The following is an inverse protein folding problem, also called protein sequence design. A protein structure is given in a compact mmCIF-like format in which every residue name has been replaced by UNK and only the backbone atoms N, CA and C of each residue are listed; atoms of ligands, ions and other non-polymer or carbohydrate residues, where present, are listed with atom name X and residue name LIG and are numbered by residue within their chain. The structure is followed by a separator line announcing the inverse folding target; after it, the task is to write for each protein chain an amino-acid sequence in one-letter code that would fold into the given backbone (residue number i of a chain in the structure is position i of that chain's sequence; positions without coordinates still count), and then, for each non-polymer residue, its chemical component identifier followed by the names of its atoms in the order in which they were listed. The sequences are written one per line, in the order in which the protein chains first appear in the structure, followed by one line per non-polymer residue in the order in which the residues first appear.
data_IF_621671539320
#
_entry.id   IF_621671539320
#
_cell.length_a   1.000
_cell.length_b   1.000
_cell.length_c   1.000
_cell.angle_alpha   90.00
_cell.angle_beta   90.00
_cell.angle_gamma   90.00
#
_symmetry.space_group_name_H-M   'P 1'
#
loop_
_entity.id
_entity.type
_entity.pdbx_description
1 polymer ?
#
# COMPACT_ATOMS: atom_id res chain seq x y z
N UNK A 1 18.63 41.32 -0.83
CA UNK A 1 17.49 40.44 -0.46
C UNK A 1 16.61 41.89 -1.19
N UNK A 2 15.59 40.88 -1.90
CA UNK A 2 14.85 41.10 -2.70
C UNK A 2 13.38 42.14 -1.80
N UNK A 3 13.53 43.12 -2.04
CA UNK A 3 11.94 44.31 -1.17
C UNK A 3 11.10 44.29 -2.48
N UNK A 4 9.73 43.41 -2.45
CA UNK A 4 8.40 44.51 -2.60
C UNK A 4 8.06 45.60 -2.15
N UNK A 5 7.89 46.67 -2.31
CA UNK A 5 6.98 47.49 -2.39
C UNK A 5 5.16 47.10 -2.97
N UNK A 6 4.12 48.13 -1.51
CA UNK A 6 3.12 47.40 -1.96
C UNK A 6 2.54 47.71 -2.94
N UNK A 7 2.67 48.83 -3.87
CA UNK A 7 1.95 49.97 -4.42
C UNK A 7 2.64 50.46 -5.93
N UNK A 8 2.87 49.55 -6.60
CA UNK A 8 3.46 49.84 -8.08
C UNK A 8 3.88 48.72 -9.03
N UNK A 9 3.79 48.28 -10.04
CA UNK A 9 3.89 47.10 -10.84
C UNK A 9 5.52 47.33 -11.82
N UNK A 10 6.64 47.31 -10.56
CA UNK A 10 7.89 47.75 -11.42
C UNK A 10 8.63 47.03 -9.60
N UNK A 11 9.39 45.79 -10.30
CA UNK A 11 10.34 45.02 -10.12
C UNK A 11 11.38 45.35 -9.23
N UNK A 12 11.31 46.03 -8.41
CA UNK A 12 13.01 46.64 -7.48
C UNK A 12 14.05 45.85 -7.13
N UNK A 13 15.00 44.90 -8.13
CA UNK A 13 16.08 44.49 -7.66
C UNK A 13 16.83 45.38 -6.75
N UNK A 14 17.16 45.42 -5.16
CA UNK A 14 18.00 45.59 -4.82
C UNK A 14 19.14 44.63 -4.69
N UNK A 15 20.40 44.96 -5.47
CA UNK A 15 21.37 44.26 -5.39
C UNK A 15 22.59 44.53 -4.85
N UNK A 16 22.75 43.43 -3.49
CA UNK A 16 23.56 44.53 -2.46
C UNK A 16 25.00 43.97 -3.07
N UNK A 17 26.13 44.79 -3.84
CA UNK A 17 27.22 43.87 -3.93
C UNK A 17 28.06 44.38 -2.80
N UNK A 18 29.29 43.62 -2.19
CA UNK A 18 29.85 43.58 -1.03
C UNK A 18 31.14 43.93 -1.83
N UNK A 19 32.10 44.82 -1.70
CA UNK A 19 33.58 44.90 -2.03
C UNK A 19 34.25 44.31 -0.86
N UNK A 20 34.83 43.28 -0.97
CA UNK A 20 35.92 42.37 0.16
C UNK A 20 37.29 42.90 -0.02
N UNK A 21 37.55 44.40 0.65
CA UNK A 21 38.78 44.30 0.97
C UNK A 21 39.77 43.64 1.67
N UNK A 22 41.00 43.05 1.23
CA UNK A 22 42.11 42.22 1.57
C UNK A 22 42.08 42.61 3.03
N UNK A 23 42.22 42.07 3.95
CA UNK A 23 41.84 42.10 5.35
C UNK A 23 40.30 41.74 6.25
N UNK A 24 39.48 41.49 5.43
CA UNK A 24 38.00 40.81 5.73
C UNK A 24 37.14 42.17 6.09
N UNK A 25 37.60 42.99 5.89
CA UNK A 25 36.33 44.15 6.25
C UNK A 25 35.20 44.43 4.75
N UNK A 26 34.40 44.29 4.78
CA UNK A 26 34.07 44.44 3.35
C UNK A 26 32.92 45.42 3.77
N UNK A 27 32.73 46.32 2.89
CA UNK A 27 31.96 47.95 2.49
C UNK A 27 30.53 47.32 1.92
N UNK A 28 29.60 47.37 2.44
CA UNK A 28 28.15 47.83 1.21
C UNK A 28 28.03 48.76 0.36
N UNK A 29 28.18 48.08 -0.89
CA UNK A 29 27.42 49.51 -1.83
C UNK A 29 26.13 49.33 -2.01
N UNK A 30 25.10 50.22 -2.16
CA UNK A 30 23.56 50.41 -1.65
C UNK A 30 23.36 51.56 -3.22
N UNK A 31 23.73 50.76 -4.57
CA UNK A 31 23.19 50.96 -5.87
C UNK A 31 21.68 50.69 -6.12
N UNK A 32 20.82 51.46 -5.90
CA UNK A 32 19.45 51.30 -6.45
C UNK A 32 19.20 51.70 -8.13
N UNK A 33 18.99 50.65 -8.34
CA UNK A 33 18.36 50.98 -9.64
C UNK A 33 16.75 50.52 -9.92
N UNK A 34 16.16 51.86 -10.70
CA UNK A 34 14.81 51.28 -11.18
C UNK A 34 14.81 51.09 -12.69
N UNK A 35 14.68 49.46 -13.13
CA UNK A 35 14.50 49.24 -14.66
C UNK A 35 13.46 48.68 -14.69
N UNK A 36 13.23 49.21 -15.99
CA UNK A 36 11.83 48.40 -16.43
C UNK A 36 12.04 46.98 -17.12
N UNK A 37 11.16 46.44 -17.04
CA UNK A 37 10.67 44.71 -17.45
C UNK A 37 10.88 44.50 -18.55
N UNK A 38 11.78 45.34 -19.68
CA UNK A 38 11.69 45.64 -21.41
C UNK A 38 13.39 45.85 -21.58
N UNK A 39 14.25 45.67 -20.92
CA UNK A 39 15.61 46.16 -21.40
C UNK A 39 16.21 44.43 -21.22
N UNK A 40 16.80 43.49 -22.66
CA UNK A 40 17.54 42.59 -22.70
C UNK A 40 18.77 42.52 -21.81
N UNK A 41 19.47 43.22 -21.17
CA UNK A 41 20.69 42.83 -20.53
C UNK A 41 19.97 43.06 -19.16
N UNK A 42 19.16 43.64 -18.64
CA UNK A 42 18.61 43.43 -17.18
C UNK A 42 17.93 41.86 -17.25
N UNK A 43 16.74 41.70 -18.32
CA UNK A 43 16.43 40.30 -18.47
C UNK A 43 17.89 39.31 -17.79
N UNK A 44 18.87 39.38 -18.55
CA UNK A 44 19.74 38.54 -18.58
C UNK A 44 20.60 38.26 -17.20
N UNK A 45 20.79 39.85 -16.76
CA UNK A 45 21.36 39.75 -15.48
C UNK A 45 20.36 39.29 -14.13
N UNK A 46 19.07 39.20 -14.74
CA UNK A 46 18.02 39.42 -13.54
C UNK A 46 18.21 37.33 -13.56
N UNK A 47 18.65 36.78 -14.77
CA UNK A 47 18.25 34.81 -15.12
C UNK A 47 19.46 34.84 -13.98
N UNK A 48 20.88 34.97 -14.32
CA UNK A 48 22.50 34.87 -13.63
C UNK A 48 22.09 34.86 -12.26
N UNK A 49 21.52 35.96 -11.80
CA UNK A 49 20.87 36.20 -10.32
C UNK A 49 20.25 35.29 -9.49
N UNK A 50 19.34 35.01 -10.39
CA UNK A 50 18.25 34.12 -10.51
C UNK A 50 19.03 32.52 -9.88
N UNK A 51 19.77 32.37 -10.97
CA UNK A 51 20.64 31.21 -11.23
C UNK A 51 21.60 30.99 -9.42
N UNK A 52 22.22 31.97 -9.63
CA UNK A 52 23.52 31.95 -8.07
C UNK A 52 22.50 31.96 -7.32
N UNK A 53 21.57 32.33 -7.28
CA UNK A 53 20.76 31.76 -5.81
C UNK A 53 19.97 31.08 -5.80
N UNK A 54 19.72 30.27 -6.52
CA UNK A 54 19.38 29.02 -6.49
C UNK A 54 20.30 28.07 -6.28
N UNK A 55 21.54 28.06 -7.01
CA UNK A 55 22.69 27.38 -7.04
C UNK A 55 23.15 27.48 -5.27
N UNK A 56 23.00 28.93 -4.60
CA UNK A 56 23.60 28.59 -2.77
C UNK A 56 22.28 28.09 -2.36
N UNK A 57 21.05 28.01 -2.10
CA UNK A 57 20.03 27.17 -1.92
C UNK A 57 20.26 25.82 -2.21
N UNK A 58 20.23 25.11 -3.06
CA UNK A 58 20.83 24.03 -3.31
C UNK A 58 21.64 23.74 -2.28
N UNK A 59 23.45 24.04 -2.06
CA UNK A 59 24.29 23.72 -1.28
C UNK A 59 23.64 23.44 0.41
N UNK A 60 22.89 24.46 0.29
CA UNK A 60 21.91 24.55 2.11
C UNK A 60 21.30 23.54 2.16
N UNK A 61 20.48 23.19 0.92
CA UNK A 61 19.90 21.80 1.18
C UNK A 61 20.49 20.58 1.39
N UNK A 62 21.81 20.57 0.52
CA UNK A 62 22.67 19.59 0.57
C UNK A 62 23.35 19.36 2.08
N UNK A 63 23.35 20.55 2.85
CA UNK A 63 23.80 21.08 4.41
C UNK A 63 22.66 20.29 5.07
N UNK A 64 21.63 19.83 4.99
CA UNK A 64 19.94 19.21 5.62
C UNK A 64 19.52 20.26 6.20
N UNK A 65 19.82 22.18 6.10
CA UNK A 65 18.71 22.46 5.98
C UNK A 65 17.13 23.17 5.56
N UNK A 66 16.84 21.55 5.04
CA UNK A 66 15.22 21.55 4.11
C UNK A 66 14.08 22.39 4.46
N UNK A 67 13.78 22.46 5.73
CA UNK A 67 12.94 23.28 5.78
C UNK A 67 13.07 25.20 5.88
N UNK A 68 14.19 25.43 6.35
CA UNK A 68 14.24 26.63 6.26
C UNK A 68 14.71 27.41 4.75
N UNK A 69 15.75 26.25 4.20
CA UNK A 69 15.46 26.80 2.76
C UNK A 69 13.75 26.70 1.91
N UNK A 70 13.24 25.56 2.70
CA UNK A 70 11.50 25.59 1.67
C UNK A 70 10.91 26.49 2.60
N UNK A 71 10.99 27.55 3.34
CA UNK A 71 10.12 28.40 3.35
C UNK A 71 10.94 29.60 2.69
N UNK A 72 12.16 29.98 2.40
CA UNK A 72 12.82 30.96 1.46
C UNK A 72 12.91 30.90 0.42
N UNK A 73 12.32 29.65 -0.30
CA UNK A 73 12.24 29.09 -1.48
C UNK A 73 10.60 29.50 -2.19
N UNK A 74 9.97 29.15 -1.43
CA UNK A 74 8.45 29.30 -1.65
C UNK A 74 8.02 30.63 -1.65
N UNK A 75 8.70 31.97 -0.72
CA UNK A 75 8.45 33.05 -0.90
C UNK A 75 8.84 33.35 -2.23
N UNK A 76 10.13 33.17 -2.56
CA UNK A 76 11.29 33.65 -4.01
C UNK A 76 9.84 33.54 -4.87
N UNK A 77 9.63 32.28 -5.26
CA UNK A 77 8.31 31.72 -6.10
C UNK A 77 7.34 32.19 -6.26
N UNK A 78 6.72 32.72 -5.24
CA UNK A 78 5.07 33.49 -4.88
C UNK A 78 5.29 35.17 -5.41
N UNK A 79 6.78 35.59 -5.26
CA UNK A 79 7.34 36.94 -5.78
C UNK A 79 7.53 37.48 -6.81
N UNK A 80 8.38 36.47 -7.46
CA UNK A 80 9.05 36.72 -8.65
C UNK A 80 8.59 36.06 -9.83
N UNK A 81 8.42 36.36 -11.11
CA UNK A 81 8.15 35.68 -12.58
C UNK A 81 8.67 34.27 -12.26
N UNK A 82 8.17 33.82 -13.14
CA UNK A 82 8.22 32.26 -13.17
C UNK A 82 9.54 31.62 -13.70
N UNK A 83 10.30 31.15 -12.51
CA UNK A 83 11.99 31.10 -13.73
C UNK A 83 12.07 29.15 -13.10
N UNK A 84 12.42 28.49 -13.88
CA UNK A 84 12.83 27.12 -14.17
C UNK A 84 13.59 26.49 -12.70
N UNK A 85 14.46 27.25 -12.87
CA UNK A 85 15.66 26.82 -11.53
C UNK A 85 15.05 27.11 -10.26
N UNK A 86 14.47 27.93 -9.52
CA UNK A 86 13.40 28.25 -8.22
C UNK A 86 12.28 27.23 -8.15
N UNK A 87 11.83 27.30 -9.13
CA UNK A 87 10.70 26.06 -8.74
C UNK A 87 10.74 24.47 -9.04
N UNK A 88 12.32 24.36 -9.82
CA UNK A 88 12.64 22.40 -9.37
C UNK A 88 13.28 22.92 -7.95
N UNK A 89 13.97 24.00 -7.51
CA UNK A 89 14.56 23.68 -6.18
C UNK A 89 13.59 23.30 -5.58
N UNK A 90 12.27 24.59 -5.37
CA UNK A 90 11.40 24.17 -4.50
C UNK A 90 10.31 22.76 -4.77
N UNK A 91 10.23 22.11 -5.94
CA UNK A 91 9.67 21.38 -6.23
C UNK A 91 10.57 19.68 -5.18
N UNK A 92 12.22 20.06 -5.45
CA UNK A 92 12.82 18.94 -4.57
C UNK A 92 12.61 19.13 -3.36
N UNK A 93 13.03 20.10 -2.98
CA UNK A 93 12.61 20.59 -1.27
C UNK A 93 11.05 19.75 -0.92
N UNK A 94 9.71 20.35 -1.79
CA UNK A 94 8.45 19.66 -1.48
C UNK A 94 8.26 18.18 -1.30
N UNK A 95 9.42 17.87 -2.30
CA UNK A 95 9.15 16.57 -2.33
C UNK A 95 9.76 15.84 -0.95
N UNK A 96 11.18 16.53 -0.99
CA UNK A 96 11.63 15.70 0.57
C UNK A 96 10.98 16.56 1.95
N UNK A 97 10.42 17.16 2.10
CA UNK A 97 9.15 17.45 2.83
C UNK A 97 7.65 16.50 2.65
N UNK A 98 7.48 15.34 1.96
CA UNK A 98 6.71 14.43 1.59
C UNK A 98 5.18 15.18 1.40
N UNK A 99 5.35 16.13 0.35
CA UNK A 99 4.35 17.35 0.01
C UNK A 99 4.59 16.67 -1.92
N UNK A 100 4.30 15.28 -2.06
CA UNK A 100 4.78 15.24 -3.34
C UNK A 100 3.75 15.50 -4.79
N UNK A 101 2.44 15.77 -4.37
CA UNK A 101 1.98 16.08 -5.23
C UNK A 101 2.14 17.76 -5.29
N UNK A 102 2.40 18.56 -4.27
CA UNK A 102 2.76 20.06 -4.54
C UNK A 102 3.99 19.94 -5.46
N UNK A 103 5.22 18.62 -5.43
CA UNK A 103 6.47 18.79 -6.00
C UNK A 103 5.94 18.47 -7.65
N UNK A 104 4.91 17.52 -7.88
CA UNK A 104 4.66 17.37 -8.80
C UNK A 104 3.90 18.45 -10.03
N UNK A 105 3.30 18.91 -9.26
CA UNK A 105 2.35 20.74 -10.07
C UNK A 105 3.36 21.24 -10.37
N UNK A 106 4.09 21.47 -9.47
CA UNK A 106 5.76 22.41 -9.95
C UNK A 106 6.62 22.22 -10.77
N UNK A 107 6.96 20.83 -10.89
CA UNK A 107 7.61 20.42 -12.11
C UNK A 107 7.19 20.12 -13.30
N UNK A 108 5.44 20.10 -13.45
CA UNK A 108 4.91 20.52 -14.52
C UNK A 108 4.89 21.74 -15.38
N UNK A 109 4.92 22.30 -14.26
CA UNK A 109 5.20 23.85 -14.18
C UNK A 109 6.54 24.18 -14.98
N UNK A 110 7.55 24.07 -14.37
CA UNK A 110 8.50 23.67 -15.32
C UNK A 110 8.59 23.01 -16.53
N UNK A 111 8.22 22.00 -16.85
CA UNK A 111 7.79 21.45 -18.24
C UNK A 111 7.32 22.22 -19.09
N UNK A 112 6.36 23.32 -18.59
CA UNK A 112 5.65 24.26 -19.77
C UNK A 112 6.03 25.35 -20.08
N UNK A 113 7.08 26.35 -19.34
CA UNK A 113 8.03 27.02 -19.46
C UNK A 113 9.02 27.04 -20.51
N UNK A 114 9.62 25.93 -20.25
CA UNK A 114 10.59 24.99 -21.27
C UNK A 114 9.95 25.26 -22.38
N UNK A 115 8.80 24.62 -22.63
CA UNK A 115 7.81 24.19 -23.62
C UNK A 115 7.61 25.91 -24.75
N UNK A 116 7.54 26.44 -23.48
CA UNK A 116 7.03 27.83 -24.01
C UNK A 116 8.25 28.66 -24.86
N UNK A 117 9.44 28.36 -23.89
CA UNK A 117 10.74 29.35 -24.54
C UNK A 117 11.54 28.66 -25.37
N UNK A 118 10.86 27.58 -26.04
CA UNK A 118 11.28 26.94 -27.02
C UNK A 118 10.21 27.33 -27.92
N UNK A 119 9.33 27.52 -27.96
CA UNK A 119 8.22 28.09 -29.17
C UNK A 119 8.72 29.42 -29.20
N UNK A 120 9.17 30.10 -27.89
CA UNK A 120 9.71 31.50 -28.53
C UNK A 120 10.93 31.68 -28.54
N UNK A 121 11.77 30.58 -29.35
CA UNK A 121 13.31 30.78 -29.76
C UNK A 121 12.72 29.91 -31.37
N UNK A 122 12.02 29.22 -31.84
CA UNK A 122 11.21 28.83 -33.21
C UNK A 122 10.68 30.33 -33.66
N UNK A 123 9.78 30.90 -32.46
CA UNK A 123 8.93 31.91 -33.37
C UNK A 123 10.47 33.27 -33.33
N UNK A 124 11.57 33.03 -33.67
CA UNK A 124 12.61 34.28 -33.48
C UNK A 124 11.83 35.65 -32.76
N UNK A 125 11.70 35.23 -31.85
CA UNK A 125 11.09 36.26 -30.69
C UNK A 125 12.36 36.71 -29.19
N UNK A 126 12.89 35.39 -29.32
CA UNK A 126 14.00 35.45 -28.40
C UNK A 126 15.23 36.20 -28.42
N UNK A 127 15.91 37.03 -27.69
CA UNK A 127 16.77 38.14 -28.14
C UNK A 127 18.17 37.06 -28.50
N UNK A 128 18.97 36.89 -29.54
CA UNK A 128 19.79 36.55 -29.46
C UNK A 128 20.89 35.40 -29.29
N UNK A 129 20.34 34.77 -28.45
CA UNK A 129 21.17 33.36 -28.01
C UNK A 129 20.97 32.30 -28.50
N UNK A 130 21.90 31.44 -28.80
CA UNK A 130 22.11 30.20 -29.57
C UNK A 130 20.83 29.34 -28.63
N UNK A 131 19.92 28.70 -29.75
CA UNK A 131 19.09 27.44 -29.39
C UNK A 131 20.34 26.32 -28.48
N UNK A 132 20.23 26.65 -26.88
CA UNK A 132 20.57 25.04 -26.23
C UNK A 132 19.73 24.04 -26.44
N UNK A 133 19.37 22.59 -26.96
CA UNK A 133 18.62 21.96 -26.87
C UNK A 133 17.65 22.12 -25.13
N UNK A 134 16.84 21.57 -25.53
CA UNK A 134 15.54 21.00 -24.15
C UNK A 134 16.09 19.95 -23.92
N UNK A 135 17.11 20.20 -23.54
CA UNK A 135 17.74 18.47 -22.63
C UNK A 135 17.23 18.44 -20.96
N UNK A 136 16.61 17.73 -20.82
CA UNK A 136 16.00 17.59 -19.39
C UNK A 136 17.42 17.07 -18.67
N UNK A 137 17.32 17.84 -17.51
CA UNK A 137 18.53 17.77 -16.72
C UNK A 137 18.31 16.88 -16.19
N UNK A 138 19.76 16.06 -15.84
CA UNK A 138 19.79 14.79 -15.04
C UNK A 138 18.92 14.63 -13.17
N UNK A 139 18.55 15.94 -12.57
CA UNK A 139 18.19 16.04 -11.67
C UNK A 139 16.71 16.56 -11.72
N UNK A 140 16.66 16.30 -13.09
CA UNK A 140 14.63 16.37 -13.31
C UNK A 140 14.51 15.12 -13.59
N UNK A 141 15.34 14.33 -14.74
CA UNK A 141 14.98 13.02 -14.63
C UNK A 141 15.27 12.38 -13.67
N UNK A 142 15.17 12.29 -12.33
CA UNK A 142 15.67 12.01 -11.24
C UNK A 142 15.01 12.03 -10.49
N UNK A 143 14.05 13.19 -10.08
CA UNK A 143 13.40 13.75 -9.59
C UNK A 143 11.72 13.27 -9.99
N UNK A 144 11.32 13.24 -11.22
CA UNK A 144 10.60 12.18 -12.03
C UNK A 144 10.37 11.12 -11.88
N UNK A 145 11.67 10.45 -11.38
CA UNK A 145 12.01 8.45 -11.19
C UNK A 145 11.73 8.42 -9.64
N UNK A 146 12.27 9.39 -9.46
CA UNK A 146 11.56 9.00 -7.55
C UNK A 146 10.27 9.86 -7.43
N UNK A 147 9.62 10.54 -7.82
CA UNK A 147 8.20 10.78 -7.69
C UNK A 147 7.35 9.54 -8.64
N UNK A 148 7.86 8.87 -9.61
CA UNK A 148 7.01 7.83 -9.77
C UNK A 148 7.46 6.43 -9.04
N UNK A 149 8.37 6.31 -8.76
CA UNK A 149 9.06 5.07 -7.60
C UNK A 149 8.13 5.56 -6.26
N UNK A 150 7.75 6.90 -5.28
CA UNK A 150 6.93 7.08 -4.67
C UNK A 150 5.33 6.46 -5.07
N UNK A 151 4.67 7.07 -6.23
CA UNK A 151 3.55 6.92 -6.59
C UNK A 151 3.55 5.43 -6.84
N UNK A 152 4.58 4.27 -7.94
CA UNK A 152 4.49 3.31 -7.59
C UNK A 152 4.24 2.63 -5.93
N UNK A 153 4.89 3.26 -5.32
CA UNK A 153 5.30 3.05 -3.84
C UNK A 153 3.24 3.20 -2.78
N UNK A 154 3.01 4.47 -3.50
CA UNK A 154 1.81 4.66 -2.88
C UNK A 154 1.17 3.94 -3.83
N UNK A 155 0.93 3.53 -5.15
CA UNK A 155 0.29 2.79 -5.48
C UNK A 155 -0.29 0.87 -4.77
N UNK A 156 1.54 0.77 -4.93
CA UNK A 156 1.46 0.04 -3.68
C UNK A 156 1.22 -0.44 -2.21
N UNK A 157 1.06 0.70 -1.68
CA UNK A 157 1.32 0.97 0.15
C UNK A 157 -0.14 1.33 0.16
N UNK A 158 -0.99 2.39 -0.88
CA UNK A 158 -2.28 2.84 -0.19
C UNK A 158 -3.18 1.63 -0.62
N UNK A 159 -3.34 0.60 -0.91
CA UNK A 159 -3.92 -0.53 -0.84
C UNK A 159 -5.25 -0.62 0.73
N UNK A 160 -6.31 -0.54 -0.05
CA UNK A 160 -6.94 -0.83 0.94
C UNK A 160 -6.55 -2.23 2.33
N UNK A 161 -5.90 -2.97 1.15
CA UNK A 161 -5.21 -4.64 2.25
C UNK A 161 -4.52 -5.58 0.93
N UNK A 162 -4.43 -6.37 1.33
CA UNK A 162 -3.76 -7.46 0.71
C UNK A 162 -5.13 -8.76 0.50
N UNK A 163 -4.86 -9.48 -0.82
CA UNK A 163 -5.97 -10.43 -1.07
C UNK A 163 -4.81 -11.86 -1.03
N UNK A 164 -4.79 -12.91 -0.65
CA UNK A 164 -3.69 -14.06 -0.30
C UNK A 164 -4.27 -14.60 -0.73
N UNK A 165 -4.14 -15.61 -1.81
CA UNK A 165 -4.45 -16.52 -2.75
C UNK A 165 -3.65 -18.00 -3.04
N UNK A 166 -3.46 -18.65 -1.63
CA UNK A 166 -2.69 -20.17 -2.00
C UNK A 166 -3.31 -20.74 -3.04
N UNK A 167 -2.99 -21.52 -3.89
CA UNK A 167 -3.05 -22.06 -5.15
C UNK A 167 -2.47 -23.50 -5.53
N UNK A 168 -2.75 -24.58 -5.41
CA UNK A 168 -2.28 -25.68 -5.71
C UNK A 168 -3.29 -26.90 -7.16
N UNK A 169 -3.15 -27.30 -8.02
CA UNK A 169 -3.91 -27.96 -9.11
C UNK A 169 -5.27 -27.04 -8.62
N UNK A 170 -5.36 -26.24 -9.12
CA UNK A 170 -6.55 -25.14 -9.30
C UNK A 170 -6.80 -24.31 -10.79
N UNK A 171 -6.17 -25.08 -11.73
CA UNK A 171 -6.51 -24.43 -13.09
C UNK A 171 -7.88 -24.08 -13.66
N UNK A 172 -8.84 -25.23 -12.98
CA UNK A 172 -10.40 -24.89 -13.43
C UNK A 172 -11.40 -23.96 -12.49
N UNK A 173 -10.67 -23.16 -11.23
CA UNK A 173 -11.28 -22.47 -10.21
C UNK A 173 -10.67 -21.37 -10.03
N UNK A 174 -9.33 -21.24 -10.34
CA UNK A 174 -8.39 -19.76 -9.99
C UNK A 174 -8.99 -18.84 -10.52
N UNK A 175 -9.64 -18.86 -11.76
CA UNK A 175 -10.12 -17.47 -12.70
C UNK A 175 -11.19 -16.93 -12.09
N UNK A 176 -12.28 -18.07 -11.21
CA UNK A 176 -13.12 -17.17 -10.89
C UNK A 176 -12.86 -16.81 -9.30
N UNK A 177 -12.43 -17.18 -8.58
CA UNK A 177 -11.55 -16.49 -7.41
C UNK A 177 -11.07 -14.85 -7.96
N UNK A 178 -9.92 -15.13 -8.79
CA UNK A 178 -9.77 -13.37 -9.26
C UNK A 178 -10.82 -12.96 -9.62
N UNK A 179 -11.74 -13.03 -10.33
CA UNK A 179 -13.28 -12.50 -11.07
C UNK A 179 -13.84 -11.66 -9.76
N UNK A 180 -13.46 -12.80 -8.65
CA UNK A 180 -14.27 -12.58 -7.63
C UNK A 180 -13.87 -11.45 -6.83
N UNK A 181 -12.39 -11.34 -6.81
CA UNK A 181 -11.66 -10.40 -6.30
C UNK A 181 -11.81 -9.30 -6.86
N UNK A 182 -12.15 -9.12 -8.22
CA UNK A 182 -11.89 -7.76 -9.17
C UNK A 182 -13.65 -7.25 -8.82
N UNK A 183 -14.55 -8.06 -9.15
CA UNK A 183 -15.69 -7.75 -8.22
C UNK A 183 -16.20 -7.15 -7.20
N UNK A 184 -15.61 -7.67 -6.26
CA UNK A 184 -15.60 -7.01 -4.72
C UNK A 184 -14.96 -5.44 -4.52
N UNK A 185 -13.71 -5.61 -5.04
CA UNK A 185 -12.80 -4.14 -5.54
C UNK A 185 -13.86 -2.89 -6.38
N UNK A 186 -14.55 -3.95 -7.05
CA UNK A 186 -15.51 -2.76 -7.42
C UNK A 186 -16.32 -2.18 -7.12
N UNK A 187 -17.38 -3.15 -6.13
CA UNK A 187 -18.13 -2.64 -4.95
C UNK A 187 -17.73 -1.45 -4.28
N UNK A 188 -16.43 -2.02 -3.22
CA UNK A 188 -15.21 -1.48 -2.43
C UNK A 188 -15.84 -0.35 -2.89
N UNK A 189 -15.26 0.12 -4.50
CA UNK A 189 -15.16 2.00 -4.85
C UNK A 189 -16.06 2.54 -5.12
N UNK A 190 -17.27 1.84 -5.37
CA UNK A 190 -18.64 2.53 -5.59
C UNK A 190 -18.98 2.94 -3.77
N UNK A 191 -19.18 1.87 -3.03
CA UNK A 191 -19.34 1.65 -1.42
C UNK A 191 -19.18 2.57 -0.69
N UNK A 192 -17.25 3.18 -1.01
CA UNK A 192 -16.56 3.74 -0.55
C UNK A 192 -16.71 5.25 -1.09
N UNK A 193 -16.83 5.59 -2.42
CA UNK A 193 -17.07 6.72 -3.11
C UNK A 193 -15.00 6.99 -3.51
N UNK A 194 -14.49 6.15 -3.50
CA UNK A 194 -12.89 6.31 -3.89
C UNK A 194 -12.86 5.40 -4.76
N UNK A 195 -12.85 5.72 -5.96
CA UNK A 195 -12.74 5.42 -7.40
C UNK A 195 -11.24 4.99 -7.60
N UNK A 196 -10.05 5.29 -6.96
CA UNK A 196 -8.72 4.98 -6.57
C UNK A 196 -8.66 3.86 -5.95
N UNK A 197 -9.51 3.32 -5.14
CA UNK A 197 -9.29 1.85 -4.29
C UNK A 197 -8.66 0.84 -4.97
N UNK A 198 -7.78 0.12 -3.89
CA UNK A 198 -7.52 -0.92 -4.83
C UNK A 198 -6.90 -1.65 -4.03
N UNK A 199 -6.66 -3.70 -4.11
CA UNK A 199 -6.15 -4.54 -3.16
C UNK A 199 -4.91 -4.66 -4.35
N UNK A 200 -3.63 -5.49 -2.98
CA UNK A 200 -2.94 -6.10 -4.05
C UNK A 200 -3.08 -7.75 -3.25
N UNK A 201 -3.54 -8.13 -4.90
CA UNK A 201 -3.75 -9.42 -5.06
C UNK A 201 -2.26 -10.19 -5.21
N UNK A 202 -1.68 -11.32 -4.06
CA UNK A 202 -1.32 -11.83 -3.91
C UNK A 202 -1.10 -13.40 -3.89
N UNK A 203 -0.88 -14.12 -5.12
CA UNK A 203 -1.03 -15.35 -5.67
C UNK A 203 -0.19 -16.11 -5.26
N UNK A 204 0.02 -17.17 -4.42
CA UNK A 204 1.28 -18.28 -3.84
C UNK A 204 0.72 -19.40 -4.95
N UNK A 205 1.41 -19.92 -6.29
CA UNK A 205 1.40 -21.25 -6.84
C UNK A 205 2.59 -21.79 -5.54
N UNK A 206 1.79 -23.35 -5.42
CA UNK A 206 2.84 -23.66 -3.99
C UNK A 206 2.77 -25.34 -5.12
N UNK A 207 3.74 -25.12 -6.29
CA UNK A 207 4.35 -26.49 -7.36
C UNK A 207 2.91 -26.76 -8.11
N UNK A 208 2.36 -26.03 -8.28
CA UNK A 208 1.16 -26.42 -9.49
C UNK A 208 1.24 -27.77 -10.74
N UNK A 209 1.28 -28.58 -11.10
CA UNK A 209 2.11 -29.63 -11.82
C UNK A 209 0.58 -29.39 -13.41
N UNK A 210 -0.32 -28.37 -13.21
CA UNK A 210 -1.22 -27.77 -13.86
C UNK A 210 -1.32 -26.70 -14.64
N UNK A 211 -2.30 -26.21 -15.65
CA UNK A 211 -2.26 -24.75 -15.99
C UNK A 211 -2.54 -23.70 -15.17
N UNK A 212 -2.74 -23.70 -13.51
CA UNK A 212 -2.87 -22.57 -12.48
C UNK A 212 -1.97 -21.60 -12.90
N UNK A 213 -0.71 -21.39 -13.22
CA UNK A 213 0.21 -20.54 -12.96
C UNK A 213 0.05 -19.54 -14.56
N UNK A 214 -0.43 -20.38 -15.60
CA UNK A 214 -0.71 -19.34 -16.76
C UNK A 214 -2.16 -18.93 -17.21
N UNK A 215 -3.07 -19.63 -16.18
CA UNK A 215 -4.67 -19.14 -15.94
C UNK A 215 -4.13 -17.22 -14.84
N UNK A 216 -2.97 -17.70 -14.16
CA UNK A 216 -2.91 -16.40 -12.99
C UNK A 216 -2.48 -15.41 -14.14
N UNK A 217 -1.32 -16.11 -14.65
CA UNK A 217 -0.95 -14.69 -16.13
C UNK A 217 -1.36 -14.53 -16.88
N UNK A 218 -2.08 -15.18 -17.39
CA UNK A 218 -3.41 -14.90 -18.66
C UNK A 218 -4.48 -13.38 -18.02
N UNK A 219 -4.86 -13.75 -16.77
CA UNK A 219 -5.78 -12.95 -15.81
C UNK A 219 -5.23 -11.60 -15.25
N UNK A 220 -3.76 -11.67 -15.00
CA UNK A 220 -2.99 -10.73 -14.70
C UNK A 220 -2.70 -9.52 -15.98
N UNK A 221 -2.71 -10.19 -17.07
CA UNK A 221 -2.62 -9.54 -18.25
C UNK A 221 -3.96 -9.08 -18.88
N UNK A 222 -4.91 -9.49 -18.70
CA UNK A 222 -6.31 -9.53 -19.47
C UNK A 222 -6.66 -7.79 -18.15
N UNK A 223 -6.18 -7.78 -16.92
CA UNK A 223 -6.96 -6.73 -15.78
C UNK A 223 -5.23 -6.02 -15.54
N UNK A 224 -4.82 -5.43 -16.35
CA UNK A 224 -3.31 -4.51 -15.73
C UNK A 224 -3.85 -3.44 -14.67
N UNK A 225 -4.83 -3.28 -14.22
CA UNK A 225 -5.44 -2.01 -13.17
C UNK A 225 -5.31 -2.90 -11.92
N UNK A 226 -4.87 -3.83 -12.11
CA UNK A 226 -5.15 -4.38 -10.30
C UNK A 226 -3.32 -4.96 -9.88
N UNK A 227 -3.16 -4.30 -9.32
CA UNK A 227 -2.11 -4.88 -8.34
C UNK A 227 -1.48 -6.24 -8.55
N UNK A 228 -1.10 -7.78 -8.66
CA UNK A 228 -0.83 -8.77 -8.90
C UNK A 228 0.48 -9.12 -9.03
N UNK A 229 0.96 -10.35 -7.64
CA UNK A 229 1.69 -10.64 -7.40
C UNK A 229 2.32 -11.82 -7.76
N UNK A 230 2.56 -13.01 -8.10
CA UNK A 230 2.64 -14.34 -8.54
C UNK A 230 4.10 -14.90 -7.81
N UNK A 231 4.22 -15.66 -6.98
CA UNK A 231 5.22 -16.34 -6.41
C UNK A 231 4.97 -18.09 -7.05
N UNK A 232 5.88 -18.49 -7.76
CA UNK A 232 5.37 -19.83 -7.90
C UNK A 232 6.56 -21.18 -7.41
N UNK A 233 6.35 -21.74 -6.36
CA UNK A 233 7.11 -22.27 -5.33
C UNK A 233 7.55 -23.54 -5.77
N UNK A 234 8.94 -23.68 -6.30
CA UNK A 234 9.79 -24.81 -6.55
C UNK A 234 9.23 -26.46 -5.94
N UNK A 235 8.69 -26.36 -4.97
CA UNK A 235 8.02 -27.28 -4.13
C UNK A 235 6.54 -26.95 -2.97
N UNK A 236 6.30 -28.59 -3.28
CA UNK A 236 4.46 -28.20 -2.87
C UNK A 236 4.87 -27.91 -0.91
N UNK A 237 5.02 -27.06 -0.07
CA UNK A 237 4.66 -27.17 0.84
C UNK A 237 3.34 -26.09 2.16
N UNK A 238 2.70 -26.67 1.47
CA UNK A 238 1.15 -26.80 2.35
C UNK A 238 0.55 -25.24 1.70
N UNK A 239 -0.74 -25.16 2.08
CA UNK A 239 -1.54 -24.08 1.97
C UNK A 239 -1.15 -23.09 3.68
N UNK A 240 -0.96 -23.68 4.48
CA UNK A 240 -0.08 -22.29 5.57
C UNK A 240 0.82 -21.40 5.39
N UNK A 241 2.02 -22.10 4.61
CA UNK A 241 3.13 -21.93 4.09
C UNK A 241 3.21 -20.52 3.45
N UNK A 242 2.02 -21.32 2.06
CA UNK A 242 1.63 -20.41 1.09
C UNK A 242 1.04 -19.10 1.35
N UNK A 243 0.12 -19.00 2.05
CA UNK A 243 -0.74 -17.55 2.88
C UNK A 243 0.31 -16.83 3.30
N UNK A 244 1.07 -17.62 4.78
CA UNK A 244 2.49 -16.96 5.00
C UNK A 244 3.29 -16.20 3.65
N UNK A 245 3.96 -16.95 2.64
CA UNK A 245 4.59 -16.08 1.72
C UNK A 245 3.80 -15.07 0.95
N UNK A 246 2.53 -15.29 0.57
CA UNK A 246 2.32 -13.82 0.17
C UNK A 246 1.77 -13.35 1.57
N UNK A 247 1.31 -13.22 2.71
CA UNK A 247 1.34 -12.59 3.62
C UNK A 247 2.41 -11.47 3.71
N UNK A 248 3.78 -11.94 3.41
CA UNK A 248 4.52 -11.54 3.71
C UNK A 248 5.21 -10.55 2.40
N UNK A 249 4.64 -10.89 0.99
CA UNK A 249 4.72 -10.20 -0.05
C UNK A 249 3.96 -9.21 -0.01
N UNK A 250 2.75 -8.96 0.82
CA UNK A 250 1.19 -8.36 0.74
C UNK A 250 2.02 -6.74 1.25
N UNK A 251 1.02 -5.46 0.54
CA UNK A 251 1.85 -4.23 0.98
C UNK A 251 0.58 -3.57 1.80
N UNK A 252 -0.80 -4.26 2.01
CA UNK A 252 -1.88 -3.54 2.33
C UNK A 252 -2.08 -3.71 3.93
N UNK A 253 -2.58 -2.93 4.82
CA UNK A 253 -3.04 -2.86 5.93
C UNK A 253 -3.88 -3.80 6.52
N UNK A 254 -4.88 -4.43 5.65
CA UNK A 254 -5.59 -5.45 6.45
C UNK A 254 -5.05 -6.94 5.10
N UNK A 255 -5.07 -8.43 5.58
CA UNK A 255 -4.86 -9.18 5.12
C UNK A 255 -6.31 -9.92 4.83
N UNK A 256 -6.44 -9.93 3.91
CA UNK A 256 -7.81 -11.28 3.04
C UNK A 256 -6.97 -12.67 2.90
N UNK A 257 -7.61 -13.72 3.25
CA UNK A 257 -7.10 -14.93 2.81
C UNK A 257 -8.01 -15.97 1.53
N UNK A 258 -8.01 -15.86 0.68
CA UNK A 258 -8.89 -16.29 -0.16
C UNK A 258 -8.53 -17.74 -0.51
N UNK A 259 -8.84 -18.70 -0.38
CA UNK A 259 -9.03 -20.27 -1.34
C UNK A 259 -9.15 -20.29 -2.42
N UNK A 260 -8.30 -20.73 -3.44
CA UNK A 260 -8.46 -20.23 -4.79
C UNK A 260 -9.27 -21.22 -5.60
N UNK A 261 -10.24 -21.93 -4.83
CA UNK A 261 -11.26 -23.23 -5.46
C UNK A 261 -12.61 -22.10 -5.18
N UNK A 262 -12.97 -21.20 -4.07
CA UNK A 262 -13.33 -20.29 -3.28
C UNK A 262 -13.71 -19.00 -3.66
N UNK A 263 -14.70 -18.33 -3.79
CA UNK A 263 -14.70 -16.82 -4.37
C UNK A 263 -15.69 -15.94 -3.32
N UNK A 264 -15.22 -14.83 -3.41
CA UNK A 264 -15.77 -13.93 -2.46
C UNK A 264 -17.28 -13.21 -3.14
N UNK A 265 -18.00 -12.91 -2.45
CA UNK A 265 -19.12 -12.50 -2.72
C UNK A 265 -19.10 -10.55 -2.66
N UNK A 266 -19.27 -9.73 -3.56
CA UNK A 266 -19.09 -8.49 -3.63
C UNK A 266 -18.60 -7.70 -2.84
N UNK A 267 -19.19 -7.93 -1.65
CA UNK A 267 -19.59 -7.12 -0.81
C UNK A 267 -18.52 -7.19 0.59
N UNK A 268 -17.77 -8.31 0.13
CA UNK A 268 -17.01 -8.44 1.17
C UNK A 268 -15.80 -7.94 2.10
N UNK A 269 -14.59 -7.22 1.01
CA UNK A 269 -13.95 -6.28 1.27
C UNK A 269 -14.45 -5.06 1.54
N UNK A 270 -15.82 -4.84 1.46
CA UNK A 270 -16.12 -3.56 1.89
C UNK A 270 -16.76 -3.88 3.67
N UNK A 271 -17.65 -5.22 3.61
CA UNK A 271 -17.91 -5.57 5.00
C UNK A 271 -16.58 -5.45 6.08
N UNK A 272 -16.15 -5.89 5.79
CA UNK A 272 -14.87 -6.51 6.29
C UNK A 272 -13.61 -5.35 6.63
N UNK A 273 -13.46 -4.75 5.82
CA UNK A 273 -12.69 -3.19 6.04
C UNK A 273 -13.42 -2.25 6.49
N UNK A 274 -14.79 -2.13 5.89
CA UNK A 274 -15.40 -1.45 6.89
C UNK A 274 -15.58 -1.46 8.37
N UNK A 275 -15.55 -2.52 9.16
CA UNK A 275 -16.11 -3.48 10.53
C UNK A 275 -14.55 -2.90 11.04
N UNK A 276 -13.63 -3.53 10.69
CA UNK A 276 -11.85 -2.81 10.96
C UNK A 276 -11.85 -1.53 10.96
N UNK A 277 -12.38 -0.66 10.26
CA UNK A 277 -11.84 0.79 10.18
C UNK A 277 -13.16 1.44 11.30
N UNK A 278 -14.04 1.04 11.63
CA UNK A 278 -14.91 1.49 12.30
C UNK A 278 -14.68 0.98 14.14
N UNK A 279 -13.99 0.15 14.04
CA UNK A 279 -13.56 -0.47 15.57
C UNK A 279 -12.33 -0.79 15.50
N UNK A 280 -11.32 0.05 15.88
CA UNK A 280 -10.01 0.20 16.09
C UNK A 280 -9.51 -0.90 17.11
N UNK A 281 -10.54 -1.26 18.01
CA UNK A 281 -10.17 -2.03 19.26
C UNK A 281 -10.60 -3.54 18.52
N UNK A 282 -10.73 -3.95 17.47
CA UNK A 282 -10.71 -5.68 16.99
C UNK A 282 -9.74 -5.50 16.00
N UNK A 283 -8.61 -6.76 16.08
CA UNK A 283 -7.24 -7.18 15.66
C UNK A 283 -8.06 -8.03 13.90
N UNK A 284 -9.41 -8.49 14.16
CA UNK A 284 -10.12 -9.23 12.79
C UNK A 284 -11.42 -9.40 12.53
N UNK A 285 -11.78 -9.23 11.55
CA UNK A 285 -13.16 -9.83 11.65
C UNK A 285 -13.89 -10.81 10.59
N UNK A 286 -14.32 -11.70 10.67
CA UNK A 286 -15.11 -12.77 10.22
C UNK A 286 -16.26 -12.43 9.86
N UNK A 287 -16.74 -13.25 8.98
CA UNK A 287 -18.09 -13.15 7.94
C UNK A 287 -18.81 -14.78 8.00
N UNK A 288 -20.18 -14.14 7.82
CA UNK A 288 -21.29 -15.71 7.19
C UNK A 288 -19.91 -16.46 6.10
N UNK A 289 -20.70 -17.53 5.84
CA UNK A 289 -20.26 -18.51 4.71
C UNK A 289 -20.97 -18.72 3.69
N UNK A 290 -21.58 -18.87 2.79
CA UNK A 290 -22.38 -19.93 1.96
C UNK A 290 -21.68 -20.80 1.59
N UNK A 291 -22.58 -22.28 2.15
CA UNK A 291 -21.81 -23.28 1.93
C UNK A 291 -22.36 -24.04 0.78
N UNK A 292 -21.79 -24.43 -0.69
CA UNK A 292 -22.10 -24.35 -2.04
C UNK A 292 -22.90 -26.29 -1.46
N UNK A 293 -24.02 -25.83 -2.35
CA UNK A 293 -24.77 -27.59 -2.34
C UNK A 293 -25.51 -27.72 -1.17
N UNK A 294 -24.79 -27.01 0.56
CA UNK A 294 -25.30 -27.80 2.15
C UNK A 294 -25.96 -26.57 2.41
N UNK A 295 -26.01 -25.32 2.14
CA UNK A 295 -25.92 -24.04 2.97
C UNK A 295 -27.03 -24.33 3.73
N UNK A 296 -28.51 -24.55 3.56
CA UNK A 296 -29.53 -24.72 4.06
C UNK A 296 -29.55 -25.99 5.22
N UNK A 297 -28.49 -26.72 4.63
CA UNK A 297 -28.60 -28.24 5.16
C UNK A 297 -27.53 -28.60 6.75
N UNK A 298 -26.18 -27.59 6.35
CA UNK A 298 -25.35 -27.65 7.25
C UNK A 298 -25.70 -27.81 8.68
N UNK A 299 -25.53 -28.39 9.60
CA UNK A 299 -25.58 -28.21 10.53
C UNK A 299 -25.17 -26.90 11.75
N UNK A 300 -25.66 -26.44 12.45
CA UNK A 300 -25.38 -25.25 13.03
C UNK A 300 -23.72 -25.52 13.68
N UNK A 301 -23.50 -26.80 14.28
CA UNK A 301 -22.18 -26.85 15.37
C UNK A 301 -21.50 -26.38 14.17
N UNK A 302 -21.54 -27.34 12.73
CA UNK A 302 -20.74 -27.19 11.54
C UNK A 302 -20.48 -25.87 11.10
N UNK A 303 -21.53 -24.84 10.92
CA UNK A 303 -21.51 -23.81 10.53
C UNK A 303 -20.76 -22.75 11.80
N UNK A 304 -21.14 -23.00 12.71
CA UNK A 304 -20.33 -22.26 13.78
C UNK A 304 -18.38 -22.58 13.57
N UNK A 305 -18.65 -24.07 13.59
CA UNK A 305 -17.36 -24.05 13.41
C UNK A 305 -15.83 -23.75 12.43
N UNK A 306 -16.47 -23.81 11.41
CA UNK A 306 -16.24 -23.83 9.83
C UNK A 306 -15.79 -22.19 10.11
N UNK A 307 -17.13 -21.44 10.47
CA UNK A 307 -17.31 -20.05 9.82
C UNK A 307 -16.11 -19.36 11.14
N UNK A 308 -15.87 -19.89 12.27
CA UNK A 308 -14.74 -19.52 12.97
C UNK A 308 -13.32 -19.82 12.92
N UNK A 309 -12.96 -20.99 11.76
CA UNK A 309 -11.47 -21.45 11.50
C UNK A 309 -10.99 -20.98 10.00
N UNK A 310 -12.39 -21.07 9.33
CA UNK A 310 -11.84 -21.24 7.80
C UNK A 310 -11.03 -20.05 7.35
N UNK A 311 -10.04 -19.58 6.54
CA UNK A 311 -9.46 -18.53 6.12
C UNK A 311 -10.07 -17.83 5.34
N UNK A 312 -11.18 -18.13 4.51
CA UNK A 312 -11.59 -17.67 3.24
C UNK A 312 -12.45 -16.14 3.81
N UNK A 313 -13.27 -16.58 5.12
CA UNK A 313 -14.12 -15.34 5.58
C UNK A 313 -13.66 -14.24 6.39
N UNK A 314 -12.01 -14.53 6.70
CA UNK A 314 -11.25 -13.80 7.61
C UNK A 314 -10.82 -12.21 7.16
N UNK A 315 -10.81 -11.68 7.29
CA UNK A 315 -10.09 -10.47 7.41
C UNK A 315 -9.15 -10.13 8.76
N UNK A 316 -7.86 -9.82 8.45
CA UNK A 316 -6.95 -9.73 9.74
C UNK A 316 -6.55 -8.43 9.63
N UNK A 317 -5.92 -7.48 10.51
CA UNK A 317 -4.68 -6.12 10.45
C UNK A 317 -3.83 -7.24 10.32
N UNK A 318 -3.14 -6.76 9.31
CA UNK A 318 -1.50 -7.14 9.18
C UNK A 318 -0.60 -7.21 10.73
N UNK A 319 -0.55 -6.23 11.41
CA UNK A 319 -0.24 -5.89 12.66
C UNK A 319 -0.17 -7.01 13.37
N UNK A 320 -2.00 -7.62 13.39
CA UNK A 320 -2.17 -8.55 14.13
C UNK A 320 -1.79 -10.23 13.58
N UNK A 321 -1.46 -10.65 12.16
CA UNK A 321 -0.95 -11.44 11.64
C UNK A 321 0.44 -11.83 12.00
N UNK A 322 1.53 -10.66 11.95
CA UNK A 322 2.57 -10.10 12.31
C UNK A 322 2.86 -10.76 13.49
N UNK A 323 1.97 -10.58 14.54
CA UNK A 323 2.04 -10.26 16.26
C UNK A 323 1.76 -12.15 16.37
N UNK A 324 0.59 -12.64 15.61
CA UNK A 324 0.31 -14.31 16.29
C UNK A 324 2.07 -14.83 15.32
N UNK A 325 2.37 -14.38 14.50
CA UNK A 325 3.50 -15.16 13.78
C UNK A 325 2.65 -16.26 12.89
N UNK A 326 1.73 -15.85 11.86
CA UNK A 326 1.12 -16.56 10.65
C UNK A 326 0.39 -17.89 11.18
N UNK A 327 0.20 -18.61 9.92
CA UNK A 327 -0.01 -19.77 10.04
C UNK A 327 1.15 -20.72 10.05
N UNK A 328 0.99 -21.81 11.14
CA UNK A 328 2.21 -23.25 11.60
C UNK A 328 2.31 -23.75 10.06
N UNK A 329 3.44 -23.95 9.86
CA UNK A 329 4.01 -24.42 8.62
C UNK A 329 5.40 -25.86 8.81
N UNK A 330 5.40 -25.74 10.19
CA UNK A 330 5.91 -26.95 10.51
C UNK A 330 4.92 -28.63 10.80
N UNK A 331 5.81 -29.66 10.92
CA UNK A 331 4.96 -30.96 10.93
C UNK A 331 4.24 -30.74 12.19
N UNK A 332 3.01 -31.29 12.25
CA UNK A 332 2.37 -31.85 11.44
C UNK A 332 1.20 -30.85 10.93
N UNK A 333 1.32 -29.77 10.89
CA UNK A 333 0.45 -28.75 10.09
C UNK A 333 0.79 -28.52 8.55
N UNK A 334 1.98 -29.92 8.18
CA UNK A 334 2.19 -29.15 7.07
C UNK A 334 2.56 -31.02 6.20
N UNK A 335 2.66 -31.68 5.09
CA UNK A 335 1.68 -30.35 4.21
C UNK A 335 0.23 -30.09 3.84
N UNK A 336 -0.50 -31.02 4.51
CA UNK A 336 -1.96 -30.74 5.15
C UNK A 336 -2.55 -31.11 6.33
N UNK A 337 -3.04 -29.96 7.07
CA UNK A 337 -2.95 -30.20 9.04
C UNK A 337 -4.43 -28.95 9.24
N UNK A 338 -4.72 -28.93 10.55
CA UNK A 338 -5.11 -28.34 11.26
C UNK A 338 -4.46 -27.04 11.21
N UNK A 339 -3.68 -26.08 10.31
CA UNK A 339 -2.90 -24.82 10.48
C UNK A 339 -3.91 -23.95 10.58
N UNK A 340 -5.30 -23.77 10.29
CA UNK A 340 -6.25 -23.00 10.28
C UNK A 340 -6.80 -22.63 11.40
N UNK A 341 -6.94 -23.69 11.96
CA UNK A 341 -7.27 -23.79 13.23
C UNK A 341 -6.18 -23.47 14.42
N UNK A 342 -5.37 -23.29 14.46
CA UNK A 342 -3.87 -23.19 15.38
C UNK A 342 -4.13 -21.95 14.79
N UNK A 343 -4.10 -21.11 13.69
CA UNK A 343 -4.03 -19.86 13.63
C UNK A 343 -5.19 -18.62 14.14
N UNK A 344 -6.65 -19.53 13.69
CA UNK A 344 -7.57 -18.67 14.34
C UNK A 344 -7.72 -19.26 16.13
N UNK A 345 -7.23 -19.65 16.59
CA UNK A 345 -6.94 -19.97 17.92
C UNK A 345 -5.84 -18.88 18.60
N UNK A 346 -4.59 -18.86 17.67
CA UNK A 346 -3.82 -17.94 17.79
C UNK A 346 -4.75 -16.22 18.14
N UNK A 347 -5.17 -16.36 17.10
CA UNK A 347 -5.94 -14.90 16.94
C UNK A 347 -6.66 -14.09 17.81
N UNK A 348 -7.75 -15.11 18.14
CA UNK A 348 -8.90 -15.11 19.29
C UNK A 348 -8.07 -15.56 20.63
N UNK A 349 -6.95 -15.63 20.82
CA UNK A 349 -6.26 -15.92 21.89
C UNK A 349 -5.55 -14.35 22.38
N UNK A 350 -5.41 -13.72 21.45
CA UNK A 350 -4.51 -12.04 21.77
C UNK A 350 -5.31 -11.16 21.15
N UNK A 351 -6.53 -11.00 20.65
CA UNK A 351 -7.33 -10.13 20.18
C UNK A 351 -8.74 -10.29 20.07
N UNK A 352 -9.22 -9.23 20.37
CA UNK A 352 -11.00 -8.89 20.15
C UNK A 352 -11.10 -9.02 19.10
N UNK A 353 -12.24 -9.72 18.63
CA UNK A 353 -12.26 -10.14 17.06
C UNK A 353 -14.12 -9.77 16.82
N UNK A 354 -14.48 -9.89 15.46
CA UNK A 354 -15.90 -9.13 15.44
C UNK A 354 -16.36 -10.49 13.95
N UNK A 355 -17.97 -10.95 14.24
CA UNK A 355 -17.98 -11.39 13.28
C UNK A 355 -19.49 -10.82 12.76
N UNK A 356 -19.87 -11.02 11.35
CA UNK A 356 -21.16 -10.36 11.46
C UNK A 356 -21.90 -11.60 10.74
N UNK A 357 -23.26 -11.50 10.72
CA UNK A 357 -24.06 -12.61 10.32
C UNK A 357 -24.13 -12.70 8.90
N UNK A 358 -23.96 -11.63 8.17
CA UNK A 358 -24.27 -11.43 6.39
C UNK A 358 -22.71 -12.63 5.79
N UNK A 359 -23.24 -13.91 5.02
CA UNK A 359 -22.63 -14.61 4.17
C UNK A 359 -22.20 -13.27 3.38
N UNK A 360 -20.54 -13.00 3.20
CA UNK A 360 -19.87 -12.59 2.34
C UNK A 360 -18.95 -13.58 1.26
N UNK A 361 -19.04 -14.88 1.81
CA UNK A 361 -17.83 -15.67 0.60
C UNK A 361 -18.67 -16.92 0.84
N UNK A 362 -18.34 -17.48 -0.65
CA UNK A 362 -18.79 -19.22 -1.16
C UNK A 362 -17.58 -19.91 -0.77
N UNK A 363 -17.76 -20.89 0.07
CA UNK A 363 -17.18 -22.06 0.33
C UNK A 363 -17.21 -23.33 -0.94
N UNK A 364 -16.73 -23.58 -1.89
CA UNK A 364 -17.09 -24.32 -2.70
C UNK A 364 -16.90 -26.07 -2.72
N UNK A 365 -18.03 -26.56 -3.07
CA UNK A 365 -18.15 -27.74 -2.99
C UNK A 365 -17.37 -28.24 -4.33
N UNK A 366 -16.23 -29.18 -4.56
CA UNK A 366 -15.82 -29.84 -5.66
C UNK A 366 -15.43 -31.28 -5.66
N UNK A 367 -15.82 -32.02 -6.28
CA UNK A 367 -15.10 -33.12 -5.88
C UNK A 367 -13.95 -33.88 -5.51
N UNK A 368 -13.83 -34.71 -4.05
CA UNK A 368 -12.78 -34.92 -3.73
C UNK A 368 -11.76 -33.85 -2.95
N UNK A 369 -12.64 -32.37 -2.84
CA UNK A 369 -12.16 -31.77 -1.87
C UNK A 369 -11.89 -31.29 -0.66
N UNK A 370 -11.38 -31.16 1.02
CA UNK A 370 -11.75 -31.29 1.87
C UNK A 370 -13.79 -31.11 2.24
N UNK A 371 -13.98 -29.82 1.40
CA UNK A 371 -15.53 -29.80 1.67
C UNK A 371 -16.47 -31.34 1.37
N UNK A 372 -16.11 -31.45 0.36
CA UNK A 372 -17.01 -32.86 -0.52
C UNK A 372 -16.25 -34.28 1.25
N UNK A 373 -14.69 -34.53 0.90
CA UNK A 373 -14.81 -34.90 2.66
C UNK A 373 -15.79 -35.10 3.65
N UNK A 374 -15.82 -33.82 3.90
CA UNK A 374 -16.13 -33.70 5.20
C UNK A 374 -18.04 -33.36 5.33
N UNK A 375 -18.85 -33.68 4.11
CA UNK A 375 -19.78 -32.98 3.69
C UNK A 375 -20.94 -34.03 4.93
N UNK A 376 -20.73 -35.73 4.83
CA UNK A 376 -21.34 -36.21 5.63
C UNK A 376 -21.24 -36.04 7.21
N UNK A 377 -20.30 -35.38 7.38
CA UNK A 377 -20.35 -35.10 8.69
C UNK A 377 -20.85 -33.97 9.07
N UNK A 378 -20.59 -32.64 8.52
CA UNK A 378 -21.16 -31.44 8.31
C UNK A 378 -22.73 -31.79 8.53
N UNK A 379 -23.11 -32.91 8.00
CA UNK A 379 -24.72 -33.18 7.60
C UNK A 379 -25.30 -33.71 9.02
N UNK A 380 -24.28 -34.44 9.53
CA UNK A 380 -25.10 -35.62 10.75
C UNK A 380 -25.15 -35.18 12.17
N UNK A 381 -24.93 -33.59 12.61
CA UNK A 381 -25.44 -33.57 13.89
C UNK A 381 -23.96 -33.47 14.69
N UNK A 382 -23.25 -34.43 14.64
CA UNK A 382 -22.09 -34.52 15.35
C UNK A 382 -20.90 -33.28 15.25
N UNK A 383 -20.50 -32.86 16.24
CA UNK A 383 -19.68 -31.87 16.21
C UNK A 383 -18.35 -32.33 15.59
N UNK A 384 -17.55 -31.52 14.68
CA UNK A 384 -16.13 -31.55 14.26
C UNK A 384 -15.42 -32.84 15.20
N UNK A 385 -15.02 -33.07 14.53
CA UNK A 385 -13.48 -34.58 15.54
C UNK A 385 -14.38 -35.20 16.25
N UNK A 386 -15.64 -35.14 16.07
CA UNK A 386 -16.48 -36.67 17.48
C UNK A 386 -16.58 -37.79 16.84
N UNK A 387 -15.71 -38.81 17.88
CA UNK A 387 -15.57 -40.17 16.86
C UNK A 387 -14.94 -40.43 16.21
N UNK A 388 -14.09 -39.37 15.84
CA UNK A 388 -12.66 -40.01 14.78
C UNK A 388 -11.46 -40.28 15.97
N UNK A 389 -10.94 -41.70 15.37
CA UNK A 389 -10.04 -42.03 16.37
C UNK A 389 -8.99 -41.00 16.54
N UNK A 390 -8.70 -41.46 17.45
CA UNK A 390 -7.62 -41.02 17.82
C UNK A 390 -5.91 -41.15 17.32
N UNK A 391 -5.61 -40.26 16.09
CA UNK A 391 -4.90 -40.37 15.37
C UNK A 391 -3.15 -39.77 16.12
N UNK A 392 -1.78 -40.28 16.22
CA UNK A 392 -1.43 -39.40 17.06
C UNK A 392 -0.82 -38.19 16.12
N UNK A 393 -0.95 -37.98 15.08
CA UNK A 393 -0.80 -36.95 14.32
C UNK A 393 -1.67 -35.45 14.75
N UNK A 394 -3.15 -35.73 15.07
CA UNK A 394 -4.40 -35.42 15.69
C UNK A 394 -3.63 -34.91 16.95
N UNK A 395 -2.88 -35.42 18.03
CA UNK A 395 -3.11 -35.44 19.30
C UNK A 395 -1.14 -34.24 19.06
N UNK A 396 -0.31 -34.46 18.42
CA UNK A 396 1.02 -33.72 18.03
C UNK A 396 0.48 -32.11 17.93
N UNK A 397 -0.73 -32.12 16.69
CA UNK A 397 -0.88 -30.81 16.34
C UNK A 397 -1.85 -30.27 17.50
N UNK A 398 -2.57 -30.52 18.37
CA UNK A 398 -3.21 -30.11 19.79
C UNK A 398 -1.80 -29.86 20.36
N UNK A 399 -0.94 -30.62 20.82
CA UNK A 399 0.20 -30.27 21.56
C UNK A 399 1.03 -29.21 21.46
N UNK A 400 1.27 -28.92 19.96
CA UNK A 400 1.40 -28.19 19.77
C UNK A 400 0.81 -26.53 19.32
N UNK A 401 -0.39 -26.59 18.83
CA UNK A 401 -1.27 -25.31 19.27
C UNK A 401 -1.38 -25.13 20.47
N UNK A 402 -1.30 -25.67 21.74
CA UNK A 402 -1.34 -25.53 23.03
C UNK A 402 -0.38 -25.00 23.10
N UNK A 403 0.92 -25.46 23.26
CA UNK A 403 2.58 -24.61 23.40
C UNK A 403 1.83 -23.40 22.55
N UNK A 404 1.94 -22.86 21.47
CA UNK A 404 1.49 -21.72 21.02
C UNK A 404 1.03 -21.24 21.29
N UNK A 405 0.30 -21.62 22.14
CA UNK A 405 -0.97 -20.30 22.85
C UNK A 405 0.08 -19.94 24.04
N UNK A 406 0.00 -20.97 24.82
CA UNK A 406 0.95 -20.24 25.67
C UNK A 406 2.06 -19.62 25.52
N UNK A 407 2.94 -19.90 24.49
CA UNK A 407 4.61 -18.44 24.09
C UNK A 407 3.26 -17.09 23.91
N UNK A 408 2.39 -17.03 23.25
CA UNK A 408 1.39 -16.17 22.94
C UNK A 408 1.16 -15.70 24.52
N UNK A 409 0.92 -16.26 25.21
CA UNK A 409 0.13 -15.10 26.90
C UNK A 409 1.48 -14.56 26.89
N UNK A 410 2.50 -14.97 26.88
CA UNK A 410 3.84 -13.82 27.21
C UNK A 410 3.61 -12.64 26.63
N UNK A 411 2.80 -12.77 25.59
CA UNK A 411 2.67 -11.26 24.95
C UNK A 411 1.68 -10.18 25.61
N UNK A 412 1.24 -10.94 26.75
CA UNK A 412 -0.08 -9.73 27.48
C UNK A 412 0.78 -8.59 27.93
N UNK A 413 0.09 -7.50 28.09
CA UNK A 413 1.37 -6.38 29.13
C UNK A 413 2.40 -5.58 27.77
N UNK A 414 2.64 -6.71 27.04
CA UNK A 414 3.79 -5.39 25.65
C UNK A 414 3.48 -4.46 25.57
N UNK A 415 4.04 -3.32 25.87
CA UNK A 415 3.68 -1.85 25.31
C UNK A 415 3.86 -1.93 23.48
N UNK A 416 2.86 -1.95 23.36
CA UNK A 416 2.59 -1.54 21.74
C UNK A 416 1.50 -0.93 20.91
N UNK A 417 1.33 -0.22 19.83
CA UNK A 417 0.98 1.14 19.44
C UNK A 417 -0.53 0.34 18.52
N UNK A 418 -0.84 -0.61 18.82
CA UNK A 418 -2.28 -1.70 17.84
C UNK A 418 -3.01 -1.94 18.63
N UNK A 419 -4.22 -2.65 18.51
CA UNK A 419 -5.23 -3.04 19.05
C UNK A 419 -4.90 -3.76 20.21
N UNK A 420 -6.02 -3.22 21.46
CA UNK A 420 -5.35 -4.21 23.12
C UNK A 420 -5.31 -5.68 22.60
N UNK A 421 -4.14 -6.12 23.10
CA UNK A 421 -3.81 -7.64 23.88
C UNK A 421 -5.20 -7.50 24.91
N UNK A 422 -5.70 -8.99 24.34
CA UNK A 422 -6.80 -9.18 25.30
C UNK A 422 -6.63 -9.66 26.75
N UNK A 423 -6.77 -9.10 27.95
CA UNK A 423 -6.61 -8.85 29.40
C UNK A 423 -6.53 -10.70 29.90
N UNK A 424 -7.61 -10.89 29.43
CA UNK A 424 -7.75 -12.62 30.30
C UNK A 424 -8.12 -13.38 29.74
N UNK A 425 -7.97 -13.26 28.48
CA UNK A 425 -7.87 -14.70 27.44
C UNK A 425 -9.26 -15.25 27.00
N UNK A 426 -9.99 -14.62 27.19
CA UNK A 426 -11.48 -14.51 27.10
C UNK A 426 -11.91 -14.75 25.44
N UNK A 427 -11.15 -14.28 24.51
CA UNK A 427 -11.08 -14.31 22.84
C UNK A 427 -12.35 -13.97 22.37
N UNK A 428 -13.21 -12.82 23.12
CA UNK A 428 -14.34 -12.58 22.84
C UNK A 428 -14.53 -11.99 21.14
N UNK A 429 -15.61 -12.75 20.44
CA UNK A 429 -16.11 -12.40 19.22
C UNK A 429 -17.46 -11.27 19.81
N UNK A 430 -17.11 -10.29 19.11
CA UNK A 430 -18.28 -9.45 19.47
C UNK A 430 -19.13 -9.64 17.93
N UNK A 431 -20.69 -9.45 17.93
CA UNK A 431 -21.69 -9.36 16.53
C UNK A 431 -21.77 -8.13 16.54
N UNK A 432 -21.71 -7.89 14.95
CA UNK A 432 -21.60 -5.97 14.44
C UNK A 432 -22.79 -6.37 13.74
#
# INVERSE_FOLDING_TARGET
MLCTAPADSGLVLLMALVEVKEGGSGRWLSRVASLSASDPAFERLRDVMLSMTAHRLSVQLEEGAVDRAGVALARLVEVLPPHRALLRLLAMVRFIQGAAGEAGGLLARVSRLAADEAADVAAGRGGGAVPVPVTVTVPEAGLERALHALERRRRDHQAVGSVVIPAHRVEGCIGRALDSVDRAVRYYRQAAGDPDARVHICVVDDASPDGTVEVVRGWSRAHPEHSLSLLANSRNGGAGRSRNLGAAMAMGPYLWFLDADDWFLDRHLWVTATALDRHPEIGFVRTGIRFDSIDRDITPVWRLASEATYPCNLAVRRVCHDLVGGFPDEEPFNPAGPEDVCYSRALRSLFAGAKTAEPTVCYTLSDGNVFDRLRADMLSGRPPGQGAPPEPVHLAAELLIRRRLYALEAKRGMDWDGPPILPDGSGRMIVL
#
